data_IF_208142933668
#
_entry.id   IF_208142933668
#
_cell.length_a   1.000
_cell.length_b   1.000
_cell.length_c   1.000
_cell.angle_alpha   90.00
_cell.angle_beta   90.00
_cell.angle_gamma   90.00
#
_symmetry.space_group_name_H-M   'P 1'
#
loop_
_entity.id
_entity.type
_entity.pdbx_description
1 polymer ?
#
# COMPACT_ATOMS: atom_id res chain seq x y z
N UNK A 1 21.16 -5.49 -9.30
CA UNK A 1 20.33 -6.50 -9.14
C UNK A 1 19.09 -6.12 -8.35
N UNK A 2 18.07 -6.43 -8.98
CA UNK A 2 16.66 -5.57 -8.83
C UNK A 2 16.36 -6.50 -7.32
N UNK A 3 15.28 -5.80 -5.88
CA UNK A 3 15.01 -6.54 -4.84
C UNK A 3 13.84 -6.92 -5.42
N UNK A 4 12.91 -7.72 -4.50
CA UNK A 4 11.75 -8.14 -4.22
C UNK A 4 10.92 -7.28 -3.59
N UNK A 5 10.90 -6.02 -3.08
CA UNK A 5 10.16 -4.58 -3.11
C UNK A 5 9.99 -3.85 -4.42
N UNK A 6 11.37 -4.06 -5.29
CA UNK A 6 11.06 -2.75 -6.27
C UNK A 6 10.99 -3.93 -7.16
N UNK A 7 10.35 -4.96 -7.45
CA UNK A 7 9.66 -5.67 -8.46
C UNK A 7 8.10 -5.73 -7.71
N UNK A 8 8.00 -6.20 -6.63
CA UNK A 8 6.49 -5.78 -6.37
C UNK A 8 6.35 -4.47 -6.72
N UNK A 9 6.74 -3.61 -6.14
CA UNK A 9 6.09 -1.97 -6.56
C UNK A 9 6.28 -1.45 -8.17
N UNK A 10 6.82 -1.95 -8.67
CA UNK A 10 6.66 -1.76 -10.40
C UNK A 10 5.38 -2.88 -10.56
N UNK A 11 5.26 -3.91 -10.18
CA UNK A 11 3.81 -4.79 -10.38
C UNK A 11 2.90 -4.36 -10.69
N UNK A 12 3.04 -3.70 -9.20
CA UNK A 12 1.59 -2.82 -8.89
C UNK A 12 1.43 -1.61 -9.24
N UNK A 13 1.99 -0.97 -10.07
CA UNK A 13 2.29 0.39 -10.77
C UNK A 13 1.60 -0.15 -12.30
N UNK A 14 2.51 -1.37 -12.26
CA UNK A 14 1.13 -1.62 -14.32
C UNK A 14 0.18 -2.18 -13.97
N UNK A 15 -0.27 -2.55 -12.93
CA UNK A 15 -1.80 -2.85 -12.42
C UNK A 15 -3.07 -1.46 -11.97
N UNK A 16 -1.87 -0.15 -11.95
CA UNK A 16 -2.92 1.04 -11.33
C UNK A 16 -3.12 0.61 -10.16
N UNK A 17 -2.09 -0.08 -8.98
CA UNK A 17 -2.53 -0.14 -7.76
C UNK A 17 -1.57 0.53 -7.20
N UNK A 18 -2.09 1.67 -7.28
CA UNK A 18 -0.60 2.63 -6.69
C UNK A 18 -1.49 3.30 -5.17
N UNK A 19 -2.94 2.93 -4.62
CA UNK A 19 -3.28 3.40 -3.09
C UNK A 19 -2.94 2.31 -1.95
N UNK A 20 -2.50 2.35 -1.53
CA UNK A 20 -2.60 1.06 -0.06
C UNK A 20 -3.14 1.90 1.33
N UNK A 21 -4.35 1.22 1.61
CA UNK A 21 -4.65 1.31 2.89
C UNK A 21 -4.39 0.55 3.68
N UNK A 22 -4.12 1.41 5.10
CA UNK A 22 -3.19 0.61 6.14
C UNK A 22 -3.47 1.01 7.56
N UNK A 23 -2.83 0.01 8.72
CA UNK A 23 -2.71 0.31 9.93
C UNK A 23 -0.84 -0.16 9.71
N UNK A 24 0.23 0.71 9.88
CA UNK A 24 1.43 0.24 10.07
C UNK A 24 1.97 -0.71 10.87
N UNK A 25 2.29 -1.39 11.37
CA UNK A 25 3.14 -2.46 12.17
C UNK A 25 4.89 -2.77 11.69
N UNK A 26 5.54 -3.26 12.98
CA UNK A 26 7.12 -3.18 12.55
C UNK A 26 7.62 -4.65 11.26
N UNK A 27 6.14 -4.73 11.46
CA UNK A 27 6.43 -6.55 10.31
C UNK A 27 6.41 -5.75 8.77
N UNK A 28 5.38 -4.64 8.60
CA UNK A 28 5.41 -3.89 7.76
C UNK A 28 6.12 -2.62 7.31
N UNK A 29 7.26 -2.47 8.06
CA UNK A 29 8.32 -1.19 8.03
C UNK A 29 9.10 -1.66 6.72
N UNK A 30 9.44 -2.70 6.56
CA UNK A 30 10.58 -3.17 5.37
C UNK A 30 10.08 -2.94 3.53
N UNK A 31 8.74 -3.06 3.87
CA UNK A 31 7.93 -3.03 2.33
C UNK A 31 7.34 -1.17 2.26
N UNK A 32 7.45 -0.36 3.79
CA UNK A 32 6.71 0.65 3.56
C UNK A 32 7.74 1.72 3.49
N UNK A 33 9.51 0.89 3.64
CA UNK A 33 10.51 2.04 3.88
C UNK A 33 10.74 2.78 2.77
N UNK A 34 10.77 4.11 2.99
CA UNK A 34 11.07 4.82 1.42
C UNK A 34 10.13 4.71 0.41
N UNK A 35 8.89 4.88 1.22
CA UNK A 35 7.62 4.60 0.28
C UNK A 35 7.75 6.18 -0.89
N UNK A 36 7.30 5.19 -2.24
CA UNK A 36 7.42 5.70 -3.32
C UNK A 36 6.49 7.46 -3.36
N UNK A 37 6.98 8.08 -4.33
CA UNK A 37 6.07 9.49 -4.16
C UNK A 37 4.73 9.11 -5.35
N UNK A 38 4.83 8.10 -5.72
CA UNK A 38 3.68 7.97 -7.09
C UNK A 38 2.85 6.80 -6.38
N UNK A 39 3.30 6.41 -5.23
CA UNK A 39 1.46 5.83 -4.22
C UNK A 39 1.07 6.75 -3.36
N UNK A 40 -0.22 6.63 -2.94
CA UNK A 40 -0.36 6.61 -2.23
C UNK A 40 -0.62 5.78 -0.89
N UNK A 41 -0.66 6.20 0.34
CA UNK A 41 -0.71 5.27 1.85
C UNK A 41 -2.02 6.06 2.44
N UNK A 42 -3.26 5.44 2.63
CA UNK A 42 -4.54 5.96 3.28
C UNK A 42 -3.89 5.38 4.91
N UNK A 43 -3.45 5.65 5.95
CA UNK A 43 -3.83 5.48 7.02
C UNK A 43 -5.05 5.47 7.59
N UNK A 44 -5.30 4.34 8.59
CA UNK A 44 -6.70 4.29 9.42
C UNK A 44 -6.27 3.64 10.67
N UNK A 45 -7.20 4.35 11.42
CA UNK A 45 -6.49 4.11 13.22
C UNK A 45 -6.59 2.54 13.78
N UNK A 46 -7.71 1.74 12.91
CA UNK A 46 -7.93 0.58 13.21
C UNK A 46 -8.60 -0.30 12.01
N UNK A 47 -7.97 -1.46 11.56
CA UNK A 47 -8.05 -2.52 10.72
C UNK A 47 -9.49 -2.18 10.09
N UNK A 48 -10.37 -2.72 10.92
CA UNK A 48 -11.66 -2.83 10.52
C UNK A 48 -12.22 -1.68 9.42
N UNK A 49 -11.74 -0.12 9.96
CA UNK A 49 -12.12 1.04 9.33
C UNK A 49 -10.98 0.80 7.82
N UNK A 50 -9.95 0.33 8.34
CA UNK A 50 -8.82 0.03 6.93
C UNK A 50 -9.78 -0.62 5.39
N UNK A 51 -10.18 -1.84 6.19
CA UNK A 51 -11.04 -2.35 5.53
C UNK A 51 -11.91 -2.05 4.51
N UNK A 52 -12.93 -1.34 5.14
CA UNK A 52 -13.80 -0.57 4.84
C UNK A 52 -13.86 0.70 4.36
N UNK A 53 -12.34 1.55 3.98
CA UNK A 53 -12.19 2.43 3.43
C UNK A 53 -12.01 1.41 1.86
N UNK A 54 -11.21 0.98 1.76
CA UNK A 54 -9.98 0.32 0.87
C UNK A 54 -11.53 -0.67 -0.47
N UNK A 55 -12.51 -1.11 0.52
CA UNK A 55 -13.56 -1.98 -0.08
C UNK A 55 -14.13 -1.07 -0.63
N UNK A 56 -15.23 0.25 -0.13
CA UNK A 56 -15.49 1.50 -0.15
C UNK A 56 -14.91 2.25 -1.80
N UNK A 57 -13.59 2.27 -1.63
CA UNK A 57 -12.85 2.90 -2.76
C UNK A 57 -12.68 1.39 -3.75
N UNK A 58 -12.32 0.73 -3.93
CA UNK A 58 -12.68 -0.32 -4.72
C UNK A 58 -14.05 -0.39 -5.62
N UNK A 59 -15.16 -0.22 -5.39
CA UNK A 59 -16.40 -0.27 -5.56
C UNK A 59 -16.80 0.74 -6.02
N UNK A 60 -15.83 2.30 -6.34
CA UNK A 60 -16.65 3.09 -7.02
C UNK A 60 -16.10 3.19 -7.98
#
# INVERSE_FOLDING_TARGET
MTTVREVTLDLLRSFGMTTIFGNPGSTEETFLHAFPGDFRYVLALQEAAVVGIADGYAQA
#
